data_IF_882077718702
#
_entry.id   IF_882077718702
#
_cell.length_a   1.000
_cell.length_b   1.000
_cell.length_c   1.000
_cell.angle_alpha   90.00
_cell.angle_beta   90.00
_cell.angle_gamma   90.00
#
_symmetry.space_group_name_H-M   'P 1'
#
loop_
_entity.id
_entity.type
_entity.pdbx_description
1 polymer ?
#
# COMPACT_ATOMS: atom_id res chain seq x y z
N UNK A 1 -9.51 2.05 -20.79
CA UNK A 1 -10.89 2.28 -20.56
C UNK A 1 -11.21 3.17 -21.81
N UNK A 2 -12.56 3.05 -21.85
CA UNK A 2 -12.97 4.32 -23.50
C UNK A 2 -14.13 5.43 -22.64
N UNK A 3 -14.23 6.10 -23.72
CA UNK A 3 -15.13 7.46 -23.32
C UNK A 3 -16.02 7.62 -24.64
N UNK A 4 -16.60 8.26 -24.65
CA UNK A 4 -17.75 8.71 -25.67
C UNK A 4 -17.24 10.02 -25.15
N UNK A 5 -17.04 10.25 -26.49
CA UNK A 5 -17.18 12.11 -26.76
C UNK A 5 -18.08 12.62 -28.10
N UNK A 6 -18.95 13.85 -27.21
CA UNK A 6 -19.45 14.20 -28.37
C UNK A 6 -19.94 15.80 -27.99
N UNK A 7 -19.67 16.52 -28.59
CA UNK A 7 -19.86 18.19 -28.58
C UNK A 7 -18.14 18.65 -27.74
N UNK A 8 -17.39 17.65 -27.61
CA UNK A 8 -16.06 17.84 -26.97
C UNK A 8 -16.50 18.00 -26.06
N UNK A 9 -17.74 16.90 -24.90
CA UNK A 9 -17.42 16.39 -23.93
C UNK A 9 -18.05 14.98 -23.73
N UNK A 10 -17.49 14.22 -22.83
CA UNK A 10 -17.66 13.23 -22.13
C UNK A 10 -18.67 12.93 -21.57
N UNK A 11 -19.27 12.45 -22.56
CA UNK A 11 -20.94 11.60 -22.68
C UNK A 11 -21.31 10.41 -21.67
N UNK A 12 -20.14 9.42 -21.92
CA UNK A 12 -20.22 7.85 -21.20
C UNK A 12 -18.48 7.33 -21.01
N UNK A 13 -18.55 6.46 -20.24
CA UNK A 13 -17.29 5.77 -20.00
C UNK A 13 -17.58 4.29 -20.71
N UNK A 14 -17.95 3.74 -21.43
CA UNK A 14 -17.86 2.51 -21.89
C UNK A 14 -16.47 1.35 -21.56
N UNK A 15 -17.12 0.23 -21.21
CA UNK A 15 -16.68 -0.51 -20.59
C UNK A 15 -16.09 -1.62 -21.85
N UNK A 16 -15.90 -1.22 -22.61
CA UNK A 16 -15.52 -2.15 -24.18
C UNK A 16 -16.10 -4.01 -23.95
N UNK A 17 -16.98 -3.88 -23.69
CA UNK A 17 -17.51 -5.20 -23.57
C UNK A 17 -18.80 -5.60 -24.07
N UNK A 18 -19.71 -4.70 -24.17
CA UNK A 18 -20.55 -4.53 -24.97
C UNK A 18 -20.97 -3.69 -26.51
N UNK A 19 -21.73 -3.83 -27.36
CA UNK A 19 -21.45 -3.03 -28.04
C UNK A 19 -22.75 -1.43 -28.11
N UNK A 20 -22.21 -0.78 -28.80
CA UNK A 20 -22.72 0.37 -28.54
C UNK A 20 -24.20 1.47 -29.40
N UNK A 21 -24.54 2.11 -29.39
CA UNK A 21 -25.73 2.81 -30.12
C UNK A 21 -25.52 3.93 -30.48
N UNK A 22 -24.74 4.95 -31.10
CA UNK A 22 -24.38 6.15 -31.66
C UNK A 22 -25.29 6.40 -32.78
N UNK A 23 -25.83 7.65 -32.90
CA UNK A 23 -26.77 8.12 -33.41
C UNK A 23 -27.92 6.99 -34.59
N UNK A 24 -28.24 6.58 -33.93
CA UNK A 24 -29.16 5.65 -34.26
C UNK A 24 -28.12 3.95 -35.05
N UNK A 25 -27.51 3.85 -34.68
CA UNK A 25 -26.26 3.16 -35.51
C UNK A 25 -25.86 2.42 -34.48
N UNK A 26 -25.94 0.61 -34.45
CA UNK A 26 -25.40 -0.28 -33.26
C UNK A 26 -24.16 -0.73 -34.14
N UNK A 27 -23.42 -0.09 -32.90
CA UNK A 27 -21.73 -1.02 -33.12
C UNK A 27 -21.64 -1.76 -32.21
N UNK A 28 -21.13 -2.94 -32.76
CA UNK A 28 -21.32 -4.59 -31.91
C UNK A 28 -19.71 -4.01 -30.86
N UNK A 29 -19.60 -4.95 -29.72
CA UNK A 29 -18.38 -4.72 -29.17
C UNK A 29 -16.79 -5.10 -29.28
N UNK A 30 -17.04 -5.36 -31.20
CA UNK A 30 -15.67 -5.96 -31.50
C UNK A 30 -15.10 -4.62 -32.14
N UNK A 31 -15.83 -3.09 -32.02
CA UNK A 31 -14.83 -2.07 -31.91
C UNK A 31 -14.01 -1.57 -31.48
N UNK A 32 -14.01 -2.50 -30.13
CA UNK A 32 -13.20 -2.02 -29.07
C UNK A 32 -11.58 -2.57 -29.11
N UNK A 33 -11.58 -3.98 -29.98
CA UNK A 33 -10.15 -4.72 -30.00
C UNK A 33 -10.02 -4.63 -31.21
N UNK A 34 -11.03 -4.68 -32.49
CA UNK A 34 -10.39 -4.72 -34.14
C UNK A 34 -10.31 -3.51 -34.35
N UNK A 35 -11.27 -2.06 -34.29
CA UNK A 35 -10.85 -1.31 -34.81
C UNK A 35 -9.59 -0.13 -34.47
N UNK A 36 -9.00 0.23 -35.32
CA UNK A 36 -8.13 0.94 -35.05
C UNK A 36 -8.21 2.29 -34.23
N UNK A 37 -7.56 3.05 -33.68
CA UNK A 37 -7.91 3.87 -32.45
C UNK A 37 -7.83 5.23 -33.82
N UNK A 38 -7.91 5.58 -35.04
CA UNK A 38 -8.18 6.53 -35.71
C UNK A 38 -9.98 5.77 -35.83
N UNK A 39 -10.19 4.88 -36.08
CA UNK A 39 -11.69 4.59 -37.06
C UNK A 39 -12.97 4.56 -35.14
N UNK A 40 -11.80 4.61 -34.06
CA UNK A 40 -13.04 4.80 -32.99
C UNK A 40 -13.18 5.90 -32.72
N UNK A 41 -12.05 6.74 -32.86
CA UNK A 41 -12.10 8.43 -32.69
C UNK A 41 -13.00 9.16 -33.67
N UNK A 42 -13.02 8.53 -34.76
CA UNK A 42 -13.58 8.92 -35.74
C UNK A 42 -15.20 9.22 -35.55
N UNK A 43 -15.21 8.29 -34.79
CA UNK A 43 -17.27 8.07 -34.08
C UNK A 43 -17.36 8.24 -33.13
N UNK A 44 -16.54 9.12 -32.04
CA UNK A 44 -16.20 9.61 -30.69
C UNK A 44 -15.89 9.10 -29.44
N UNK A 45 -14.87 7.83 -30.15
CA UNK A 45 -14.81 7.22 -29.11
C UNK A 45 -13.13 6.75 -28.51
N UNK A 46 -12.76 7.54 -27.86
CA UNK A 46 -11.28 7.55 -27.49
C UNK A 46 -10.95 6.94 -26.55
N UNK A 47 -10.02 6.46 -26.52
CA UNK A 47 -9.22 5.74 -25.17
C UNK A 47 -8.49 6.62 -24.42
N UNK A 48 -8.61 5.90 -23.28
CA UNK A 48 -8.54 6.63 -22.26
C UNK A 48 -7.13 7.05 -21.86
N UNK A 49 -6.20 8.18 -22.21
CA UNK A 49 -4.79 8.25 -21.26
C UNK A 49 -5.01 8.47 -19.74
N UNK A 50 -4.06 7.39 -18.93
CA UNK A 50 -3.78 7.65 -17.83
C UNK A 50 -2.44 8.77 -17.06
N UNK A 51 -2.89 9.59 -16.23
CA UNK A 51 -1.82 10.72 -15.90
C UNK A 51 -1.96 10.27 -14.52
N UNK A 52 -0.57 9.61 -14.09
CA UNK A 52 -0.16 9.26 -12.70
C UNK A 52 0.69 10.52 -12.11
N UNK A 53 0.84 11.26 -12.28
CA UNK A 53 1.82 12.52 -11.70
C UNK A 53 0.69 13.05 -10.16
N UNK A 54 -0.42 12.82 -9.78
CA UNK A 54 -1.17 12.81 -8.88
C UNK A 54 -0.60 11.51 -8.06
N UNK A 55 -0.74 10.22 -8.43
CA UNK A 55 -0.58 9.09 -7.61
C UNK A 55 0.55 9.22 -6.63
N UNK A 56 -0.13 8.66 -5.78
CA UNK A 56 0.62 8.04 -4.71
C UNK A 56 0.93 7.12 -4.20
N UNK A 57 1.97 6.38 -3.34
CA UNK A 57 2.08 4.69 -3.10
C UNK A 57 1.25 4.25 -2.63
N UNK A 58 0.01 3.19 -3.28
CA UNK A 58 -0.90 2.58 -2.38
C UNK A 58 -0.76 1.47 -1.05
N UNK A 59 0.46 1.60 -0.63
CA UNK A 59 1.28 1.00 0.20
C UNK A 59 0.77 2.07 1.78
N UNK A 60 0.78 3.60 1.50
CA UNK A 60 0.28 4.59 2.20
C UNK A 60 -0.34 5.45 2.25
N UNK A 61 -1.14 5.48 0.94
CA UNK A 61 -2.27 6.26 0.63
C UNK A 61 -3.39 5.29 -0.32
N UNK A 62 -4.80 6.02 -0.07
CA UNK A 62 -5.92 5.97 -1.43
C UNK A 62 -5.93 7.01 -2.28
N UNK A 63 -5.28 5.99 -3.07
CA UNK A 63 -5.82 7.23 -4.68
C UNK A 63 -7.39 6.76 -5.23
N UNK A 64 -7.79 8.15 -4.71
CA UNK A 64 -9.00 8.54 -4.98
C UNK A 64 -9.62 9.25 -6.47
N UNK A 65 -11.08 8.80 -6.92
CA UNK A 65 -11.61 9.26 -8.40
C UNK A 65 -10.98 10.08 -9.25
N UNK A 66 -10.34 9.26 -9.89
CA UNK A 66 -10.03 9.69 -11.55
C UNK A 66 -11.52 10.69 -12.10
N UNK A 67 -10.51 12.08 -12.22
CA UNK A 67 -11.38 12.84 -13.19
C UNK A 67 -11.07 12.56 -14.60
N UNK A 68 -11.91 12.69 -15.23
CA UNK A 68 -12.03 12.96 -16.87
C UNK A 68 -11.73 14.07 -17.70
N UNK A 69 -10.84 14.12 -18.41
CA UNK A 69 -10.91 15.46 -19.31
C UNK A 69 -11.11 15.13 -21.06
N UNK A 70 -11.38 15.81 -21.77
CA UNK A 70 -11.41 15.66 -23.33
C UNK A 70 -10.53 17.17 -23.64
N UNK A 71 -9.14 16.90 -24.21
CA UNK A 71 -8.45 18.02 -24.42
C UNK A 71 -7.57 17.27 -25.81
N UNK A 72 -7.71 18.43 -27.12
CA UNK A 72 -6.65 18.11 -27.82
C UNK A 72 -6.63 16.83 -29.00
N UNK A 73 -8.08 16.07 -28.77
CA UNK A 73 -7.83 14.80 -29.07
C UNK A 73 -7.91 13.84 -28.29
N UNK A 74 -7.15 13.78 -26.96
CA UNK A 74 -7.17 13.06 -26.10
C UNK A 74 -8.57 12.93 -24.84
N UNK A 75 -8.69 11.57 -24.60
CA UNK A 75 -9.21 11.91 -22.91
C UNK A 75 -7.89 11.20 -21.71
N UNK A 76 -8.13 11.95 -21.04
CA UNK A 76 -6.75 12.21 -20.12
C UNK A 76 -7.37 11.99 -18.45
N UNK A 77 -7.18 10.62 -17.83
CA UNK A 77 -8.10 10.30 -16.74
C UNK A 77 -6.78 10.27 -15.71
N UNK A 78 -7.39 11.70 -14.46
CA UNK A 78 -6.27 11.96 -13.78
C UNK A 78 -6.65 12.05 -12.38
N UNK A 79 -5.76 11.12 -11.11
CA UNK A 79 -5.90 11.48 -10.40
C UNK A 79 -6.21 12.48 -9.37
N UNK A 80 -7.23 11.86 -8.78
CA UNK A 80 -7.14 13.57 -7.79
C UNK A 80 -6.48 13.24 -6.26
N UNK A 81 -6.84 14.17 -5.57
CA UNK A 81 -5.53 14.07 -4.04
C UNK A 81 -5.68 12.66 -3.77
N UNK A 82 -5.26 12.31 -3.60
CA UNK A 82 -4.30 11.08 -2.55
C UNK A 82 -4.87 11.40 -1.20
N UNK A 83 -5.46 10.30 0.00
CA UNK A 83 -5.67 10.27 0.79
C UNK A 83 -4.91 9.31 2.04
N UNK A 84 -4.69 10.11 2.70
CA UNK A 84 -3.61 9.39 3.59
C UNK A 84 -4.21 8.41 4.30
N UNK A 85 -3.98 7.09 4.31
CA UNK A 85 -4.22 5.76 4.97
C UNK A 85 -3.76 5.81 6.42
N UNK A 86 -4.69 5.65 7.50
CA UNK A 86 -4.64 5.76 8.69
C UNK A 86 -3.58 5.58 9.46
N UNK A 87 -2.44 6.41 10.17
CA UNK A 87 -1.99 5.50 10.61
C UNK A 87 -1.64 5.07 12.29
N UNK A 88 -3.00 5.18 13.18
CA UNK A 88 -3.68 4.87 14.25
C UNK A 88 -4.17 4.35 14.17
N UNK A 89 -4.50 2.75 14.90
CA UNK A 89 -5.50 2.00 15.16
C UNK A 89 -6.82 2.98 14.99
N UNK A 90 -7.88 2.18 14.42
CA UNK A 90 -9.12 2.83 14.67
C UNK A 90 -9.78 1.55 16.10
N UNK A 91 -10.44 2.15 17.17
CA UNK A 91 -11.12 1.49 17.84
C UNK A 91 -12.70 1.59 17.62
N UNK A 92 -13.01 0.24 18.37
CA UNK A 92 -14.48 0.16 18.53
C UNK A 92 -14.82 1.14 19.70
N UNK A 93 -16.17 1.83 19.52
CA UNK A 93 -16.56 2.92 19.66
C UNK A 93 -17.93 2.46 20.31
N UNK A 94 -18.58 2.92 21.62
CA UNK A 94 -19.66 2.81 22.03
C UNK A 94 -20.68 3.22 21.10
N UNK A 95 -20.83 3.96 19.93
CA UNK A 95 -21.68 3.75 18.91
C UNK A 95 -21.97 2.45 17.71
N UNK A 96 -20.47 2.21 17.38
CA UNK A 96 -20.61 0.96 17.08
C UNK A 96 -21.37 -0.53 17.69
N UNK A 97 -21.33 -0.44 19.11
CA UNK A 97 -21.63 -1.81 19.90
C UNK A 97 -23.29 -1.12 19.70
N UNK A 98 -23.88 -0.09 19.61
CA UNK A 98 -25.02 0.51 19.76
C UNK A 98 -25.91 0.23 18.02
N UNK A 99 -24.75 -0.14 16.84
CA UNK A 99 -24.71 0.15 15.70
C UNK A 99 -25.18 -1.90 15.37
N UNK A 100 -24.58 -2.43 16.46
CA UNK A 100 -24.72 -3.86 16.39
C UNK A 100 -23.52 -4.30 15.37
N UNK A 101 -22.15 -3.55 15.01
CA UNK A 101 -20.98 -3.67 14.04
C UNK A 101 -19.84 -4.26 15.06
N UNK A 102 -19.75 -4.42 16.19
CA UNK A 102 -19.30 -5.00 16.80
C UNK A 102 -18.40 -6.31 16.33
N UNK A 103 -17.68 -6.89 16.36
CA UNK A 103 -17.37 -8.25 15.79
C UNK A 103 -17.38 -9.24 17.14
N UNK A 104 -18.14 -10.18 16.76
CA UNK A 104 -18.09 -11.44 17.98
C UNK A 104 -16.55 -11.51 18.90
N UNK A 105 -16.54 -11.43 20.70
CA UNK A 105 -15.34 -11.63 20.95
C UNK A 105 -14.61 -10.12 21.27
N UNK A 106 -15.03 -8.95 20.68
CA UNK A 106 -14.68 -7.82 20.30
C UNK A 106 -15.30 -7.20 22.03
N UNK A 107 -14.82 -6.22 22.64
CA UNK A 107 -15.62 -5.08 23.13
C UNK A 107 -14.74 -3.49 22.88
N UNK A 108 -15.81 -2.31 23.15
CA UNK A 108 -15.72 -1.10 23.50
C UNK A 108 -14.36 -0.55 23.60
N UNK A 109 -13.19 -0.22 22.64
CA UNK A 109 -11.91 0.18 23.01
C UNK A 109 -10.84 -1.13 22.53
N UNK A 110 -11.49 -1.96 21.81
CA UNK A 110 -10.79 -2.95 20.87
C UNK A 110 -10.39 -2.34 19.99
N UNK A 111 -9.28 -3.05 18.95
CA UNK A 111 -8.82 -2.53 17.47
C UNK A 111 -9.78 -2.70 16.59
N UNK A 112 -10.59 -2.21 16.26
CA UNK A 112 -11.35 -2.55 15.08
C UNK A 112 -10.73 -3.03 14.13
N UNK A 113 -9.76 -1.47 13.47
CA UNK A 113 -9.04 -1.59 12.26
C UNK A 113 -7.73 -1.06 12.79
N UNK A 114 -6.52 -2.06 12.30
CA UNK A 114 -4.85 -1.86 12.77
C UNK A 114 -4.75 -0.55 11.76
N UNK A 115 -3.93 0.42 12.55
CA UNK A 115 -3.33 1.36 11.64
C UNK A 115 -2.18 1.28 10.92
N UNK A 116 -1.33 1.91 10.44
CA UNK A 116 -0.12 1.79 9.98
C UNK A 116 1.13 1.28 10.94
N UNK A 117 0.79 2.28 12.07
CA UNK A 117 2.16 1.85 12.59
C UNK A 117 2.12 0.17 13.46
N UNK A 118 0.93 0.13 13.41
CA UNK A 118 0.19 -1.44 13.83
C UNK A 118 1.03 -2.54 12.94
N UNK A 119 0.59 -2.30 11.91
CA UNK A 119 1.08 -3.28 10.47
C UNK A 119 2.23 -3.07 10.64
N UNK A 120 3.04 -2.04 10.95
CA UNK A 120 4.64 -1.78 10.20
C UNK A 120 5.86 -2.53 11.49
N UNK A 121 4.75 -2.12 13.01
CA UNK A 121 5.44 -2.98 14.06
C UNK A 121 5.24 -4.63 13.65
N UNK A 122 4.46 -4.95 13.49
CA UNK A 122 3.95 -6.56 12.85
C UNK A 122 5.18 -7.23 12.67
N UNK A 123 5.25 -5.98 11.31
CA UNK A 123 6.27 -6.93 10.20
C UNK A 123 7.99 -6.64 10.76
N UNK A 124 8.05 -5.64 11.58
CA UNK A 124 9.54 -5.77 12.32
C UNK A 124 9.33 -6.42 13.34
N UNK A 125 8.57 -7.34 13.95
CA UNK A 125 8.10 -8.31 15.16
C UNK A 125 8.69 -9.55 14.03
N UNK A 126 8.02 -9.82 13.07
CA UNK A 126 7.69 -10.90 12.44
C UNK A 126 9.74 -11.07 11.77
N UNK A 127 10.17 -9.88 11.46
CA UNK A 127 11.48 -10.06 10.72
C UNK A 127 12.52 -10.03 11.80
N UNK A 128 12.23 -9.70 13.07
CA UNK A 128 13.27 -9.99 13.91
C UNK A 128 13.17 -11.68 14.80
N UNK A 129 12.07 -12.10 15.01
CA UNK A 129 11.29 -13.56 15.44
C UNK A 129 12.05 -14.62 14.33
N UNK A 130 11.69 -13.80 13.03
CA UNK A 130 12.50 -14.40 11.89
C UNK A 130 14.05 -15.12 11.87
N UNK A 131 14.97 -13.97 12.30
CA UNK A 131 16.60 -13.91 12.50
C UNK A 131 16.34 -14.85 13.87
N UNK A 132 16.00 -14.47 14.92
CA UNK A 132 16.31 -15.32 16.22
C UNK A 132 15.90 -16.77 16.24
N UNK A 133 14.76 -17.38 15.36
CA UNK A 133 14.59 -18.83 15.24
C UNK A 133 15.39 -19.59 14.76
N UNK A 134 16.30 -19.68 13.99
CA UNK A 134 17.82 -20.18 13.81
C UNK A 134 18.41 -20.26 14.57
N UNK A 135 18.32 -19.81 16.20
CA UNK A 135 19.24 -19.87 17.06
C UNK A 135 18.31 -20.19 18.47
N UNK A 136 16.94 -20.28 18.20
CA UNK A 136 16.39 -20.85 19.86
C UNK A 136 16.80 -22.33 20.38
N UNK A 137 16.91 -22.91 19.79
CA UNK A 137 17.19 -24.28 20.03
C UNK A 137 18.71 -24.10 20.89
N UNK A 138 19.43 -23.40 20.17
CA UNK A 138 20.86 -23.30 21.41
C UNK A 138 20.14 -22.79 22.70
N UNK A 139 19.27 -21.91 22.41
CA UNK A 139 18.77 -21.84 24.06
C UNK A 139 18.53 -22.54 24.78
N UNK A 140 17.46 -23.18 24.10
CA UNK A 140 16.68 -24.39 24.90
C UNK A 140 17.88 -25.29 25.17
N UNK A 141 18.01 -25.88 24.51
CA UNK A 141 19.37 -26.64 24.84
C UNK A 141 20.44 -26.14 26.14
N UNK A 142 20.80 -25.44 26.08
CA UNK A 142 21.67 -24.61 27.31
C UNK A 142 20.89 -24.51 28.25
N UNK A 143 19.61 -24.59 28.19
CA UNK A 143 18.51 -24.23 29.71
C UNK A 143 18.37 -25.44 30.00
N UNK A 144 17.99 -26.86 28.74
CA UNK A 144 18.11 -28.11 29.47
C UNK A 144 19.20 -28.81 30.03
N UNK A 145 20.40 -28.60 28.99
CA UNK A 145 22.09 -29.36 29.61
C UNK A 145 22.42 -28.75 30.48
N UNK A 146 22.20 -27.29 31.21
CA UNK A 146 22.97 -26.31 32.00
C UNK A 146 24.34 -25.81 31.05
N UNK A 147 24.39 -25.83 29.77
CA UNK A 147 25.50 -25.61 29.17
C UNK A 147 25.59 -24.20 28.87
N UNK A 148 26.68 -23.42 28.24
CA UNK A 148 26.58 -22.03 28.33
C UNK A 148 26.28 -21.74 27.13
N UNK A 149 25.55 -20.76 26.56
CA UNK A 149 25.38 -20.24 25.42
C UNK A 149 26.60 -20.08 24.86
N UNK A 150 27.00 -19.88 23.65
CA UNK A 150 27.89 -18.58 23.08
C UNK A 150 27.78 -17.62 23.22
N UNK A 151 28.93 -16.84 23.39
CA UNK A 151 28.72 -15.59 23.44
C UNK A 151 28.65 -14.76 22.34
N UNK A 152 29.47 -15.03 21.29
CA UNK A 152 29.14 -14.59 19.59
C UNK A 152 27.20 -14.79 19.51
N UNK A 153 27.14 -15.88 19.87
CA UNK A 153 25.54 -15.89 19.98
C UNK A 153 24.34 -14.97 20.79
N UNK A 154 24.50 -14.97 21.59
CA UNK A 154 24.37 -14.34 23.10
C UNK A 154 24.43 -12.83 22.60
N UNK A 155 25.69 -12.12 22.56
CA UNK A 155 25.73 -10.72 21.95
C UNK A 155 24.84 -10.45 20.54
N UNK A 156 25.04 -11.24 19.71
CA UNK A 156 24.13 -10.96 18.30
C UNK A 156 22.49 -10.97 18.69
N UNK A 157 21.75 -12.21 19.41
CA UNK A 157 20.80 -12.44 19.52
C UNK A 157 20.35 -10.93 20.16
N UNK A 158 20.90 -10.22 21.26
CA UNK A 158 20.47 -8.87 22.28
C UNK A 158 20.59 -8.07 21.29
N UNK A 159 21.88 -7.95 19.97
CA UNK A 159 21.63 -6.96 19.28
C UNK A 159 20.73 -6.56 18.09
N UNK A 160 20.17 -7.78 17.91
CA UNK A 160 18.81 -8.21 17.15
C UNK A 160 17.70 -7.62 18.19
N UNK A 161 17.63 -7.55 19.41
CA UNK A 161 16.14 -7.37 20.05
C UNK A 161 16.28 -5.89 20.02
N UNK A 162 17.63 -5.11 20.57
CA UNK A 162 17.76 -4.04 20.45
C UNK A 162 17.26 -3.07 19.20
N UNK A 163 17.93 -3.96 18.13
CA UNK A 163 17.77 -3.25 17.04
C UNK A 163 15.84 -3.39 16.58
N UNK A 164 14.96 -4.36 16.67
CA UNK A 164 14.02 -4.30 16.80
C UNK A 164 13.33 -3.27 17.67
N UNK A 165 13.44 -3.11 19.09
CA UNK A 165 13.13 -1.98 20.03
C UNK A 165 12.72 -0.85 19.49
N UNK A 166 13.98 -0.42 19.25
CA UNK A 166 14.51 0.98 18.33
C UNK A 166 13.74 1.43 17.17
N UNK A 167 13.86 0.45 16.29
CA UNK A 167 12.48 0.25 15.03
C UNK A 167 11.74 0.72 15.65
N UNK A 168 10.93 -0.04 16.28
CA UNK A 168 9.87 0.20 16.33
C UNK A 168 9.26 1.35 17.42
N UNK A 169 10.23 2.03 17.99
CA UNK A 169 10.60 3.10 18.91
C UNK A 169 10.06 4.25 17.67
N UNK A 170 11.34 4.10 16.95
CA UNK A 170 10.73 4.93 15.74
C UNK A 170 10.13 5.50 14.73
N UNK A 171 9.32 4.44 14.62
CA UNK A 171 7.31 4.07 13.98
C UNK A 171 6.54 4.61 14.95
N UNK A 172 7.41 4.02 15.99
CA UNK A 172 5.55 5.39 17.46
C UNK A 172 6.34 6.54 17.43
N UNK A 173 7.28 6.92 16.90
CA UNK A 173 7.27 8.65 16.65
C UNK A 173 7.19 9.24 15.84
N UNK A 174 6.95 8.26 14.20
CA UNK A 174 6.24 8.77 12.75
C UNK A 174 5.16 9.61 13.39
N UNK A 175 4.97 11.32 13.25
CA UNK A 175 4.24 12.49 12.92
C UNK A 175 2.91 11.40 12.71
N UNK A 176 3.15 11.42 11.20
CA UNK A 176 2.26 11.01 10.15
C UNK A 176 2.38 10.24 8.89
N UNK A 177 1.78 10.03 8.14
CA UNK A 177 1.82 8.68 6.87
C UNK A 177 3.21 9.20 6.17
N UNK A 178 3.70 10.11 5.66
CA UNK A 178 4.52 10.68 4.89
C UNK A 178 6.16 10.65 5.90
N UNK A 179 5.77 10.87 7.58
CA UNK A 179 7.13 10.48 8.19
C UNK A 179 7.39 9.03 8.16
N UNK A 180 6.56 8.28 8.60
CA UNK A 180 6.12 6.81 8.60
C UNK A 180 6.66 6.03 7.43
N UNK A 181 6.71 6.63 6.37
CA UNK A 181 7.02 6.00 4.58
C UNK A 181 8.31 6.56 4.34
N UNK A 182 9.07 7.41 5.02
CA UNK A 182 10.44 7.97 5.18
C UNK A 182 11.27 6.85 5.74
N UNK A 183 10.72 6.06 6.74
CA UNK A 183 11.51 5.80 8.08
C UNK A 183 11.72 4.09 6.81
N UNK A 184 11.18 3.62 5.44
CA UNK A 184 11.52 2.74 5.18
C UNK A 184 11.79 2.89 3.94
N UNK A 185 12.07 3.65 3.17
CA UNK A 185 12.23 4.62 1.82
C UNK A 185 13.63 4.03 2.10
N UNK A 186 14.36 3.14 1.01
CA UNK A 186 15.53 3.15 0.71
C UNK A 186 16.21 4.24 -0.23
N UNK A 187 17.38 4.69 -0.12
CA UNK A 187 17.96 5.92 -1.02
C UNK A 187 19.84 5.12 -0.57
N UNK A 188 20.31 5.59 -1.99
CA UNK A 188 21.27 4.99 -2.21
C UNK A 188 22.20 6.54 -1.97
N UNK A 189 23.53 6.21 -1.73
CA UNK A 189 24.47 6.93 -0.61
C UNK A 189 25.59 7.16 -1.85
N UNK A 190 26.02 8.26 -1.56
CA UNK A 190 27.46 8.30 -2.70
C UNK A 190 28.54 7.36 -2.93
N UNK A 191 29.18 6.30 -1.86
CA UNK A 191 29.44 5.08 -2.01
C UNK A 191 28.66 3.92 -2.49
N UNK A 192 27.67 4.40 -2.97
CA UNK A 192 26.75 3.18 -3.46
C UNK A 192 26.38 2.11 -2.48
N UNK A 193 26.31 2.40 -1.16
CA UNK A 193 25.33 1.21 -0.43
C UNK A 193 23.96 2.11 -0.54
N UNK A 194 23.05 0.99 -0.36
CA UNK A 194 21.33 1.66 0.21
C UNK A 194 21.19 1.29 1.24
N UNK A 195 20.73 2.53 2.07
CA UNK A 195 20.17 2.90 2.96
C UNK A 195 19.17 3.17 3.83
N UNK A 196 18.27 3.01 4.63
CA UNK A 196 16.64 3.56 5.11
C UNK A 196 16.87 4.11 6.53
N UNK A 197 16.54 4.97 7.18
CA UNK A 197 16.39 5.61 7.87
C UNK A 197 16.14 4.60 9.36
N UNK A 198 15.32 3.86 8.75
CA UNK A 198 14.92 2.72 10.07
C UNK A 198 16.08 1.94 10.31
N UNK A 199 17.23 1.95 9.38
CA UNK A 199 18.13 1.01 9.25
C UNK A 199 17.86 -0.32 9.24
N UNK A 200 19.06 -1.42 9.45
CA UNK A 200 19.00 -2.65 9.48
C UNK A 200 19.14 -3.28 10.52
N UNK A 201 18.73 -5.02 10.59
CA UNK A 201 19.54 -5.44 11.38
C UNK A 201 20.56 -6.20 11.43
N UNK A 202 21.13 -6.19 12.45
CA UNK A 202 22.74 -6.71 12.55
C UNK A 202 22.96 -8.02 12.13
N UNK A 203 24.25 -8.83 11.18
CA UNK A 203 24.54 -9.55 11.10
C UNK A 203 25.07 -10.50 11.12
N UNK A 204 24.69 -11.67 11.55
CA UNK A 204 25.45 -12.56 12.34
C UNK A 204 26.88 -13.32 11.64
N UNK A 205 28.31 -12.64 12.02
CA UNK A 205 29.48 -12.47 11.80
C UNK A 205 29.84 -14.02 12.06
#
# INVERSE_FOLDING_TARGET
MFALVESGNITQMPKGNKGITLNNVQYPASIYTLWSESERNAIGIYTEEIDDTNKKDEAWYINTNQSYAFSGGKVTATYGSATARKIADTLWTSQDKTDGKIREGDDVGDVATEGLKTIKKKLIDNQCAGLLKHSDWMVVRATETGATLDSGWKTWRASVRTKCNSMQTQIDNASDVDALAALFTYTEQEDKSITRPLGEFPVKE
#
